data_IF_298255728375
#
_entry.id   IF_298255728375
#
_cell.length_a   1.000
_cell.length_b   1.000
_cell.length_c   1.000
_cell.angle_alpha   90.00
_cell.angle_beta   90.00
_cell.angle_gamma   90.00
#
_symmetry.space_group_name_H-M   'P 1'
#
loop_
_entity.id
_entity.type
_entity.pdbx_description
1 polymer ?
#
# COMPACT_ATOMS: atom_id res chain seq x y z
N UNK A 1 27.07 59.77 -9.58
CA UNK A 1 26.75 59.67 -9.07
C UNK A 1 25.49 58.53 -9.07
N UNK A 2 25.32 57.34 -9.13
CA UNK A 2 24.30 56.85 -8.73
C UNK A 2 23.64 55.35 -8.59
N UNK A 3 24.44 54.94 -7.28
CA UNK A 3 24.66 53.24 -7.05
C UNK A 3 23.17 52.70 -7.17
N UNK A 4 22.48 52.07 -8.11
CA UNK A 4 21.51 51.24 -7.66
C UNK A 4 21.70 49.91 -7.87
N UNK A 5 21.12 49.01 -6.73
CA UNK A 5 21.73 47.94 -5.99
C UNK A 5 20.97 46.99 -6.52
N UNK A 6 21.91 45.98 -6.63
CA UNK A 6 21.46 44.25 -7.32
C UNK A 6 20.44 44.26 -5.57
N UNK A 7 19.37 44.01 -6.09
CA UNK A 7 18.26 43.58 -4.81
C UNK A 7 18.37 41.59 -5.13
N UNK A 8 19.06 40.79 -4.32
CA UNK A 8 19.07 39.40 -4.56
C UNK A 8 18.21 39.08 -3.47
N UNK A 9 17.00 38.88 -4.60
CA UNK A 9 15.48 38.42 -3.70
C UNK A 9 16.11 36.82 -3.17
N UNK A 10 16.43 36.65 -2.14
CA UNK A 10 16.63 35.08 -1.28
C UNK A 10 15.26 34.67 -1.14
N UNK A 11 14.94 33.65 -2.26
CA UNK A 11 13.56 32.75 -2.11
C UNK A 11 13.95 31.98 -1.29
N UNK A 12 13.85 31.98 -0.01
CA UNK A 12 13.99 31.00 1.04
C UNK A 12 12.62 30.24 0.54
N UNK A 13 12.61 29.20 -0.33
CA UNK A 13 11.76 27.77 -0.46
C UNK A 13 11.90 27.14 0.82
N UNK A 14 10.90 27.52 2.08
CA UNK A 14 10.69 26.99 3.32
C UNK A 14 10.66 25.53 2.70
N UNK A 15 11.19 24.79 2.71
CA UNK A 15 11.01 23.44 2.56
C UNK A 15 9.88 22.76 3.25
N UNK A 16 8.86 22.55 2.69
CA UNK A 16 7.94 21.99 3.40
C UNK A 16 8.06 20.70 4.13
N UNK A 17 7.88 20.58 5.18
CA UNK A 17 8.22 19.64 6.40
C UNK A 17 7.20 18.33 5.67
N UNK A 18 8.51 17.23 4.81
CA UNK A 18 7.45 16.27 4.21
C UNK A 18 6.13 15.50 5.00
N UNK A 19 5.31 15.53 4.19
CA UNK A 19 4.52 15.06 4.74
C UNK A 19 5.13 13.74 5.70
N UNK A 20 4.60 14.01 7.06
CA UNK A 20 4.77 12.58 8.05
C UNK A 20 3.43 11.69 7.82
N UNK A 21 3.82 10.74 6.67
CA UNK A 21 3.00 9.99 6.58
C UNK A 21 3.68 9.07 7.80
N UNK A 22 2.24 9.26 8.96
CA UNK A 22 2.56 8.07 10.06
C UNK A 22 2.48 6.76 9.27
N UNK A 23 4.04 6.33 9.89
CA UNK A 23 3.75 4.63 9.49
C UNK A 23 3.19 3.88 10.37
N UNK A 24 2.02 4.11 10.08
CA UNK A 24 0.93 3.09 10.37
C UNK A 24 0.76 2.11 10.43
N UNK A 25 0.83 0.55 10.30
CA UNK A 25 0.91 -0.51 9.97
C UNK A 25 -0.55 -0.69 9.31
N UNK A 26 -0.84 -0.87 8.20
CA UNK A 26 -2.00 -1.10 7.37
C UNK A 26 -2.80 -2.21 8.14
N UNK A 27 -4.34 -1.57 8.45
CA UNK A 27 -5.64 -2.88 8.65
C UNK A 27 -5.30 -3.96 7.51
N UNK A 28 -5.53 -5.13 7.74
CA UNK A 28 -5.64 -6.29 7.05
C UNK A 28 -6.84 -6.28 6.50
N UNK A 29 -7.19 -6.20 5.42
CA UNK A 29 -8.33 -6.20 4.79
C UNK A 29 -9.52 -7.47 5.69
N UNK A 30 -10.59 -7.46 5.71
CA UNK A 30 -11.92 -8.69 6.20
C UNK A 30 -11.41 -9.45 5.52
N UNK A 31 -12.30 -10.80 6.65
CA UNK A 31 -12.37 -11.91 5.31
C UNK A 31 -12.72 -12.33 4.14
N UNK A 32 -12.31 -12.96 3.03
CA UNK A 32 -12.05 -13.32 1.51
C UNK A 32 -13.89 -13.64 1.67
N UNK A 33 -14.24 -13.46 0.78
CA UNK A 33 -15.54 -13.64 0.03
C UNK A 33 -15.79 -15.00 -0.13
N UNK A 34 -16.59 -16.07 0.85
CA UNK A 34 -16.63 -17.73 0.56
C UNK A 34 -16.52 -17.34 -1.18
N UNK A 35 -16.05 -18.60 -2.14
CA UNK A 35 -15.54 -18.52 -3.42
C UNK A 35 -16.92 -18.83 -3.87
N UNK A 36 -17.89 -20.29 -2.91
CA UNK A 36 -18.54 -20.38 -3.13
C UNK A 36 -20.08 -20.45 -3.62
N UNK A 37 -19.88 -19.23 -3.08
CA UNK A 37 -21.46 -18.25 -2.27
C UNK A 37 -21.26 -16.79 -3.12
N UNK A 38 -19.71 -16.56 -3.61
CA UNK A 38 -19.67 -15.36 -3.46
C UNK A 38 -20.47 -14.90 -5.40
N UNK A 39 -20.87 -13.81 -5.62
CA UNK A 39 -21.09 -13.23 -6.70
C UNK A 39 -19.60 -12.61 -7.35
N UNK A 40 -19.87 -12.48 -8.53
CA UNK A 40 -18.56 -11.51 -9.20
C UNK A 40 -18.01 -9.78 -8.86
N UNK A 41 -18.96 -9.47 -8.77
CA UNK A 41 -18.93 -8.13 -7.96
C UNK A 41 -18.09 -8.16 -6.53
N UNK A 42 -18.69 -9.14 -5.45
CA UNK A 42 -17.85 -9.28 -4.70
C UNK A 42 -16.33 -9.74 -4.48
N UNK A 43 -16.39 -10.60 -5.22
CA UNK A 43 -14.57 -11.01 -5.86
C UNK A 43 -13.67 -9.57 -6.04
N UNK A 44 -14.66 -9.41 -6.92
CA UNK A 44 -13.92 -8.04 -7.83
C UNK A 44 -13.53 -6.73 -6.79
N UNK A 45 -14.65 -6.40 -5.41
CA UNK A 45 -14.58 -5.86 -4.42
C UNK A 45 -12.94 -6.24 -3.84
N UNK A 46 -13.25 -7.23 -3.33
CA UNK A 46 -11.96 -8.05 -2.15
C UNK A 46 -10.82 -7.95 -3.10
N UNK A 47 -10.65 -8.28 -4.48
CA UNK A 47 -9.86 -7.93 -5.15
C UNK A 47 -8.86 -6.95 -5.10
N UNK A 48 -9.50 -5.70 -5.40
CA UNK A 48 -9.57 -4.01 -5.22
C UNK A 48 -8.89 -4.01 -3.40
N UNK A 49 -9.36 -4.54 -2.76
CA UNK A 49 -9.42 -4.34 -0.88
C UNK A 49 -7.59 -5.23 -1.11
N UNK A 50 -7.53 -6.52 -1.56
CA UNK A 50 -6.12 -6.88 -1.55
C UNK A 50 -4.94 -6.15 -2.18
N UNK A 51 -5.37 -5.62 -3.29
CA UNK A 51 -4.61 -4.60 -4.04
C UNK A 51 -4.42 -3.22 -3.29
N UNK A 52 -5.20 -2.48 -2.62
CA UNK A 52 -5.16 -1.80 -1.70
C UNK A 52 -4.11 -2.30 -0.45
N UNK A 53 -4.32 -3.35 0.05
CA UNK A 53 -3.64 -3.40 1.42
C UNK A 53 -2.16 -3.80 0.97
N UNK A 54 -1.69 -4.73 0.04
CA UNK A 54 -0.67 -5.22 -0.84
C UNK A 54 0.28 -3.71 -0.80
N UNK A 55 -0.20 -2.45 -1.36
CA UNK A 55 0.42 -1.17 -1.78
C UNK A 55 0.89 -0.64 -0.74
N UNK A 56 -0.48 -0.32 0.55
CA UNK A 56 0.25 -0.07 1.87
C UNK A 56 1.06 -0.44 2.72
N UNK A 57 1.09 -1.75 2.76
CA UNK A 57 2.51 -2.45 3.48
C UNK A 57 3.51 -2.71 2.72
N UNK A 58 3.56 -2.47 1.42
CA UNK A 58 4.97 -1.91 0.49
C UNK A 58 5.51 -0.79 1.35
N UNK A 59 4.44 0.47 1.50
CA UNK A 59 4.63 1.91 1.77
C UNK A 59 4.80 1.84 3.30
N UNK A 60 4.57 0.75 3.92
CA UNK A 60 5.04 0.76 5.43
C UNK A 60 6.24 0.14 5.65
N UNK A 61 6.68 -0.96 4.57
CA UNK A 61 7.59 -1.39 5.44
C UNK A 61 9.24 -0.96 4.32
N UNK A 62 8.58 0.42 3.65
CA UNK A 62 9.61 1.22 3.30
C UNK A 62 9.82 2.31 4.41
N UNK A 63 8.89 2.65 5.24
CA UNK A 63 8.83 3.76 5.90
C UNK A 63 9.20 3.35 7.46
N UNK A 64 8.90 2.25 7.77
CA UNK A 64 8.75 1.27 9.27
C UNK A 64 9.86 1.79 9.84
N UNK A 65 11.35 1.39 9.11
CA UNK A 65 12.22 1.37 9.93
C UNK A 65 12.79 0.02 10.71
N UNK A 66 11.76 -1.19 10.45
CA UNK A 66 12.13 -2.53 10.58
C UNK A 66 13.39 -2.72 10.40
N UNK A 67 14.27 -3.65 10.81
CA UNK A 67 15.31 -4.86 10.66
C UNK A 67 14.83 -5.81 9.59
N UNK A 68 15.59 -6.11 8.61
CA UNK A 68 15.61 -6.97 7.34
C UNK A 68 14.97 -8.12 7.76
N UNK A 69 15.09 -8.64 8.83
CA UNK A 69 14.26 -9.85 9.14
C UNK A 69 13.53 -9.74 9.30
N UNK A 70 12.86 -8.48 9.89
CA UNK A 70 11.29 -8.54 10.36
C UNK A 70 10.46 -7.81 8.93
N UNK A 71 11.48 -7.22 8.15
CA UNK A 71 10.88 -6.85 6.94
C UNK A 71 10.38 -8.10 5.55
N UNK A 72 11.09 -9.22 5.88
CA UNK A 72 11.24 -10.72 5.31
C UNK A 72 11.01 -11.08 5.77
N UNK A 73 10.18 -10.81 6.50
CA UNK A 73 8.70 -11.96 7.49
C UNK A 73 7.67 -11.26 7.27
N UNK A 74 7.86 -10.06 7.26
CA UNK A 74 6.68 -9.10 6.78
C UNK A 74 5.88 -9.61 5.02
N UNK A 75 6.80 -9.63 4.64
CA UNK A 75 6.67 -9.79 2.99
C UNK A 75 6.32 -11.23 2.90
N UNK A 76 7.19 -12.16 3.19
CA UNK A 76 6.44 -13.21 3.45
C UNK A 76 5.20 -13.92 3.76
N UNK A 77 4.85 -13.28 4.57
CA UNK A 77 3.25 -13.28 5.54
C UNK A 77 2.24 -12.57 4.52
N UNK A 78 2.87 -11.05 3.99
CA UNK A 78 2.05 -10.93 2.75
C UNK A 78 1.79 -11.50 1.32
N UNK A 79 2.77 -12.03 1.07
CA UNK A 79 2.76 -13.16 -0.35
C UNK A 79 2.14 -14.47 0.24
N UNK A 80 1.92 -14.94 1.14
CA UNK A 80 0.65 -16.16 1.75
C UNK A 80 -0.09 -15.83 1.81
N UNK A 81 -0.43 -14.55 2.21
CA UNK A 81 -1.99 -13.78 2.28
C UNK A 81 -1.98 -13.67 0.49
N UNK A 82 -1.33 -12.91 -0.58
CA UNK A 82 -1.62 -12.83 -1.56
C UNK A 82 -2.55 -14.17 -2.27
N UNK A 83 -1.52 -15.61 -2.31
CA UNK A 83 -2.04 -16.77 -2.82
C UNK A 83 -2.94 -17.42 -2.73
N UNK A 84 -3.10 -16.95 -0.79
CA UNK A 84 -4.59 -17.45 -0.50
C UNK A 84 -5.80 -16.64 -1.32
N UNK A 85 -5.60 -15.35 -1.98
CA UNK A 85 -6.39 -14.54 -2.21
C UNK A 85 -6.86 -15.38 -3.78
N UNK A 86 -5.56 -15.82 -4.40
CA UNK A 86 -5.32 -16.14 -5.91
C UNK A 86 -6.06 -17.85 -5.96
N UNK A 87 -6.04 -18.82 -4.91
CA UNK A 87 -6.30 -19.87 -4.68
C UNK A 87 -8.21 -19.49 -4.82
N UNK A 88 -8.69 -18.60 -4.29
CA UNK A 88 -10.38 -18.41 -3.84
C UNK A 88 -10.44 -17.80 -5.19
N UNK A 89 -9.66 -16.88 -5.79
CA UNK A 89 -10.08 -16.51 -7.26
C UNK A 89 -10.09 -17.54 -8.47
N UNK A 90 -9.28 -18.86 -8.47
CA UNK A 90 -9.08 -19.50 -9.04
C UNK A 90 -10.67 -20.66 -8.65
N UNK A 91 -10.50 -21.36 -7.26
CA UNK A 91 -12.00 -21.73 -7.32
C UNK A 91 -13.16 -21.12 -8.01
N UNK A 92 -13.05 -19.30 -7.92
CA UNK A 92 -14.63 -19.01 -8.05
C UNK A 92 -14.51 -18.55 -9.59
N UNK A 93 -12.92 -18.66 -10.48
CA UNK A 93 -13.60 -18.58 -11.49
C UNK A 93 -13.51 -20.39 -12.01
N UNK A 94 -13.20 -21.17 -11.17
CA UNK A 94 -13.80 -22.82 -11.60
C UNK A 94 -15.29 -23.19 -11.51
N UNK A 95 -15.80 -22.39 -10.85
CA UNK A 95 -17.57 -22.58 -10.60
C UNK A 95 -18.34 -21.80 -11.69
N UNK A 96 -17.21 -20.60 -12.25
CA UNK A 96 -18.52 -20.10 -13.12
C UNK A 96 -17.78 -19.52 -14.65
N UNK A 97 -17.23 -20.11 -14.89
CA UNK A 97 -16.37 -20.31 -16.39
C UNK A 97 -16.87 -21.17 -17.24
#
# INVERSE_FOLDING_TARGET
MKKTLITFALLTVIGAPGVSLACSEPAKPGEFPDPATAVTAQMVKANNEVKAYVKSMEEYLGCSGMSRSEQNKAVKDLEEYAESFNKLIREFKSRNG
#
